data_IF_034472614652
#
_entry.id   IF_034472614652
#
_cell.length_a   1.000
_cell.length_b   1.000
_cell.length_c   1.000
_cell.angle_alpha   90.00
_cell.angle_beta   90.00
_cell.angle_gamma   90.00
#
_symmetry.space_group_name_H-M   'P 1'
#
loop_
_entity.id
_entity.type
_entity.pdbx_description
1 polymer ?
#
# COMPACT_ATOMS: atom_id res chain seq x y z
N UNK A 1 -44.93 18.83 88.49
CA UNK A 1 -46.59 18.29 88.30
C UNK A 1 -46.94 19.39 87.04
N UNK A 2 -46.80 18.77 85.99
CA UNK A 2 -46.91 17.20 85.26
C UNK A 2 -47.35 17.51 83.92
N UNK A 3 -46.63 16.89 83.13
CA UNK A 3 -47.54 15.26 82.72
C UNK A 3 -48.93 15.46 82.44
N UNK A 4 -49.05 16.28 81.76
CA UNK A 4 -50.87 16.33 80.99
C UNK A 4 -51.02 17.15 79.82
N UNK A 5 -51.77 16.44 78.99
CA UNK A 5 -52.40 17.50 77.84
C UNK A 5 -51.29 17.82 76.88
N UNK A 6 -51.12 16.88 75.70
CA UNK A 6 -50.98 17.36 74.31
C UNK A 6 -52.38 16.12 73.55
N UNK A 7 -53.71 16.91 73.04
CA UNK A 7 -54.25 16.75 72.44
C UNK A 7 -53.92 15.38 71.36
N UNK A 8 -54.51 14.46 71.03
CA UNK A 8 -53.87 13.32 69.99
C UNK A 8 -54.48 13.92 68.75
N UNK A 9 -55.20 15.03 68.54
CA UNK A 9 -56.25 15.41 67.58
C UNK A 9 -55.04 16.02 66.38
N UNK A 10 -53.53 16.21 66.63
CA UNK A 10 -52.48 16.10 65.80
C UNK A 10 -52.14 14.92 64.64
N UNK A 11 -52.58 14.02 64.96
CA UNK A 11 -51.90 13.03 64.50
C UNK A 11 -53.17 12.03 63.23
N UNK A 12 -53.43 13.14 62.25
CA UNK A 12 -54.43 12.85 61.15
C UNK A 12 -53.94 13.75 60.43
N UNK A 13 -52.87 14.50 60.46
CA UNK A 13 -52.32 14.85 58.62
C UNK A 13 -51.92 13.64 58.03
N UNK A 14 -52.31 12.41 57.92
CA UNK A 14 -51.70 10.78 57.12
C UNK A 14 -51.28 11.52 55.78
N UNK A 15 -49.70 11.34 55.46
CA UNK A 15 -49.53 12.02 54.58
C UNK A 15 -49.58 10.61 53.49
N UNK A 16 -50.72 10.66 52.25
CA UNK A 16 -50.23 9.85 51.32
C UNK A 16 -48.93 8.90 50.59
N UNK A 17 -49.11 7.93 51.51
CA UNK A 17 -47.17 7.56 50.68
C UNK A 17 -47.54 7.15 49.34
N UNK A 18 -48.56 6.75 48.82
CA UNK A 18 -49.27 6.37 47.79
C UNK A 18 -49.29 7.86 46.24
N UNK A 19 -48.52 9.23 46.87
CA UNK A 19 -48.46 10.10 46.16
C UNK A 19 -46.79 10.42 45.79
N UNK A 20 -46.00 9.58 47.03
CA UNK A 20 -44.10 9.56 46.72
C UNK A 20 -43.85 8.58 46.08
N UNK A 21 -44.74 7.38 45.85
CA UNK A 21 -43.85 6.70 44.51
C UNK A 21 -45.07 6.79 43.50
N UNK A 22 -44.91 6.99 42.68
CA UNK A 22 -46.22 7.66 41.71
C UNK A 22 -47.03 6.45 40.79
N UNK A 23 -47.80 6.02 41.37
CA UNK A 23 -48.66 4.61 40.82
C UNK A 23 -48.21 4.12 39.52
N UNK A 24 -49.08 3.40 38.79
CA UNK A 24 -48.49 2.38 37.74
C UNK A 24 -47.82 2.69 36.38
N UNK A 25 -47.64 3.48 36.33
CA UNK A 25 -46.48 4.83 35.35
C UNK A 25 -45.55 4.81 35.52
N UNK A 26 -44.66 4.31 37.19
CA UNK A 26 -43.60 4.47 37.80
C UNK A 26 -42.71 2.97 37.49
N UNK A 27 -43.42 2.14 37.36
CA UNK A 27 -43.38 0.84 36.89
C UNK A 27 -42.77 0.32 35.41
N UNK A 28 -43.32 1.06 34.24
CA UNK A 28 -43.71 1.44 33.07
C UNK A 28 -42.54 1.88 32.68
N UNK A 29 -41.91 2.87 33.27
CA UNK A 29 -40.99 4.40 33.01
C UNK A 29 -40.01 3.06 33.44
N UNK A 30 -40.00 2.93 34.49
CA UNK A 30 -38.52 1.39 35.02
C UNK A 30 -38.27 0.37 34.06
N UNK A 31 -39.57 0.05 33.64
CA UNK A 31 -39.37 -1.06 32.80
C UNK A 31 -38.56 -0.40 31.21
N UNK A 32 -39.14 0.26 30.56
CA UNK A 32 -38.61 1.60 29.57
C UNK A 32 -36.65 1.80 30.08
N UNK A 33 -36.48 2.55 30.86
CA UNK A 33 -35.06 2.48 31.83
C UNK A 33 -34.13 1.75 31.37
N UNK A 34 -34.94 0.59 32.14
CA UNK A 34 -34.32 -0.97 32.08
C UNK A 34 -34.06 -1.49 30.64
N UNK A 35 -35.23 -0.86 29.55
CA UNK A 35 -34.87 -1.84 28.45
C UNK A 35 -33.80 -0.08 27.55
N UNK A 36 -34.23 0.84 27.44
CA UNK A 36 -33.17 1.48 27.23
C UNK A 36 -31.54 1.48 27.76
N UNK A 37 -31.45 1.45 28.56
CA UNK A 37 -30.38 1.00 29.81
C UNK A 37 -29.66 -0.28 28.88
N UNK A 38 -30.36 -1.46 28.74
CA UNK A 38 -29.89 -2.99 27.94
C UNK A 38 -29.52 -2.30 26.76
N UNK A 39 -30.53 -1.79 26.13
CA UNK A 39 -30.60 -1.42 24.62
C UNK A 39 -28.76 -0.28 24.20
N UNK A 40 -28.31 0.67 25.28
CA UNK A 40 -27.61 1.35 25.35
C UNK A 40 -26.38 0.44 25.60
N UNK A 41 -26.08 -0.38 26.60
CA UNK A 41 -25.34 -1.63 26.90
C UNK A 41 -25.07 -2.63 25.67
N UNK A 42 -25.98 -2.70 25.27
CA UNK A 42 -25.58 -4.21 23.86
C UNK A 42 -25.24 -3.10 23.02
N UNK A 43 -25.53 -1.71 22.67
CA UNK A 43 -24.76 -0.39 21.48
C UNK A 43 -23.37 -0.32 21.82
N UNK A 44 -23.15 0.13 22.95
CA UNK A 44 -21.38 -0.17 23.43
C UNK A 44 -20.58 -1.25 23.53
N UNK A 45 -21.19 -1.98 22.96
CA UNK A 45 -20.35 -3.28 23.53
C UNK A 45 -20.27 -3.83 21.97
N UNK A 46 -20.45 -3.37 21.00
CA UNK A 46 -20.02 -3.34 20.01
C UNK A 46 -18.60 -3.04 18.85
N UNK A 47 -18.45 -1.77 19.40
CA UNK A 47 -16.80 -1.57 19.08
C UNK A 47 -15.69 -2.69 19.11
N UNK A 48 -15.68 -3.43 20.32
CA UNK A 48 -14.75 -4.32 20.18
C UNK A 48 -14.67 -5.24 19.22
N UNK A 49 -16.08 -5.84 18.58
CA UNK A 49 -15.89 -7.26 18.01
C UNK A 49 -15.72 -6.47 16.38
N UNK A 50 -16.08 -4.94 15.95
CA UNK A 50 -16.12 -4.41 14.32
C UNK A 50 -14.78 -3.80 14.62
N UNK A 51 -13.65 -3.74 15.68
CA UNK A 51 -12.21 -3.12 16.04
C UNK A 51 -11.58 -4.69 16.04
N UNK A 52 -11.97 -5.40 16.52
CA UNK A 52 -11.05 -6.79 15.98
C UNK A 52 -11.70 -7.51 14.99
N UNK A 53 -12.39 -7.49 14.10
CA UNK A 53 -12.99 -8.18 12.86
C UNK A 53 -11.77 -6.62 11.77
N UNK A 54 -12.49 -5.63 12.04
CA UNK A 54 -11.10 -4.44 11.40
C UNK A 54 -9.62 -5.34 11.78
N UNK A 55 -9.34 -5.61 12.86
CA UNK A 55 -8.09 -5.79 12.86
C UNK A 55 -7.33 -7.00 12.44
N UNK A 56 -8.52 -8.06 12.22
CA UNK A 56 -8.03 -9.25 11.66
C UNK A 56 -7.91 -9.07 10.34
N UNK A 57 -9.40 -8.50 9.57
CA UNK A 57 -9.49 -8.09 8.33
C UNK A 57 -8.07 -7.30 8.19
N UNK A 58 -7.48 -6.31 8.04
CA UNK A 58 -6.47 -5.88 8.26
C UNK A 58 -5.36 -6.79 8.50
N UNK A 59 -5.19 -7.41 9.61
CA UNK A 59 -4.04 -8.02 9.54
C UNK A 59 -4.01 -9.44 8.94
N UNK A 60 -4.96 -10.13 8.20
CA UNK A 60 -5.14 -11.02 7.13
C UNK A 60 -4.82 -10.70 6.30
N UNK A 61 -5.06 -9.30 5.58
CA UNK A 61 -4.43 -8.66 4.24
C UNK A 61 -3.14 -8.23 4.55
N UNK A 62 -2.26 -8.04 5.30
CA UNK A 62 -0.81 -7.53 5.56
C UNK A 62 -0.27 -8.95 5.70
N UNK A 63 -0.65 -10.11 6.48
CA UNK A 63 -0.32 -10.97 6.30
C UNK A 63 -0.19 -11.57 4.92
N UNK A 64 -1.75 -11.83 4.02
CA UNK A 64 -1.32 -12.22 2.60
C UNK A 64 -0.53 -11.75 1.63
N UNK A 65 -0.37 -10.20 1.91
CA UNK A 65 0.99 -9.36 1.33
C UNK A 65 2.00 -10.05 1.74
N UNK A 66 2.50 -10.11 3.09
CA UNK A 66 4.03 -10.60 3.43
C UNK A 66 3.80 -11.70 2.76
N UNK A 67 3.29 -13.15 2.81
CA UNK A 67 3.24 -14.05 2.18
C UNK A 67 3.39 -13.86 0.71
N UNK A 68 2.66 -12.67 0.19
CA UNK A 68 2.66 -12.70 -1.26
C UNK A 68 4.66 -11.85 -1.54
N UNK A 69 4.42 -11.05 -0.57
CA UNK A 69 5.69 -10.06 -1.12
C UNK A 69 7.27 -10.78 -0.30
N UNK A 70 7.12 -11.68 0.63
CA UNK A 70 8.68 -11.90 1.30
C UNK A 70 9.21 -12.82 0.15
N UNK A 71 8.82 -13.77 -0.32
CA UNK A 71 9.27 -14.71 -1.83
C UNK A 71 9.50 -13.76 -2.72
N UNK A 72 9.29 -12.75 -3.15
CA UNK A 72 9.55 -11.70 -4.11
C UNK A 72 10.82 -11.18 -3.61
N UNK A 73 11.04 -10.59 -2.40
CA UNK A 73 11.62 -9.85 -2.15
C UNK A 73 12.76 -10.91 -1.74
N UNK A 74 13.21 -12.19 -1.03
CA UNK A 74 14.04 -12.60 -0.83
C UNK A 74 14.37 -13.44 -2.22
N UNK A 75 13.89 -13.34 -3.34
CA UNK A 75 14.36 -13.90 -4.90
C UNK A 75 15.03 -12.67 -5.20
N UNK A 76 14.81 -11.62 -4.95
CA UNK A 76 15.35 -9.97 -5.57
C UNK A 76 16.29 -9.71 -4.57
N UNK A 77 16.78 -10.48 -3.57
CA UNK A 77 18.28 -9.96 -2.87
C UNK A 77 19.10 -11.26 -2.87
N UNK A 78 18.89 -12.07 -3.82
CA UNK A 78 20.02 -12.80 -4.59
C UNK A 78 20.20 -12.74 -5.66
N UNK A 79 19.37 -11.52 -6.34
CA UNK A 79 19.60 -11.03 -7.75
C UNK A 79 21.05 -9.95 -7.58
N UNK A 80 21.65 -10.03 -8.26
CA UNK A 80 23.04 -9.04 -8.79
C UNK A 80 21.95 -7.27 -8.35
N UNK A 81 23.42 -6.62 -7.92
CA UNK A 81 22.83 -5.59 -7.35
C UNK A 81 22.58 -4.33 -8.71
N UNK A 82 22.04 -3.40 -9.25
CA UNK A 82 21.97 -3.42 -10.70
C UNK A 82 22.62 -1.60 -10.56
N UNK A 83 23.73 -2.06 -11.50
CA UNK A 83 24.48 -1.05 -11.78
C UNK A 83 24.55 -0.44 -13.33
N UNK A 84 23.99 0.87 -13.33
CA UNK A 84 23.68 0.82 -14.53
C UNK A 84 24.70 1.78 -15.60
N UNK A 85 25.93 1.53 -15.29
CA UNK A 85 27.40 1.84 -15.83
C UNK A 85 27.79 0.47 -16.79
N UNK A 86 27.82 -0.11 -15.65
CA UNK A 86 28.07 -2.04 -15.78
C UNK A 86 27.12 -2.35 -16.78
N UNK A 87 25.73 -2.45 -16.99
CA UNK A 87 24.70 -2.77 -17.84
C UNK A 87 25.24 -2.05 -18.97
N UNK A 88 25.13 -0.90 -19.30
CA UNK A 88 25.80 -0.10 -20.53
C UNK A 88 26.90 -0.86 -20.91
N UNK A 89 27.80 -0.62 -20.57
CA UNK A 89 29.31 -1.53 -20.66
C UNK A 89 28.83 -2.65 -21.51
N UNK A 90 28.38 -3.47 -21.09
CA UNK A 90 27.94 -4.70 -21.45
C UNK A 90 27.19 -4.21 -22.73
N UNK A 91 26.25 -3.76 -22.73
CA UNK A 91 25.73 -3.46 -23.40
C UNK A 91 26.30 -2.98 -25.15
N UNK A 92 27.32 -2.00 -24.72
CA UNK A 92 28.07 -1.53 -25.97
C UNK A 92 28.98 -2.39 -26.54
N UNK A 93 29.30 -3.48 -25.35
CA UNK A 93 30.54 -4.40 -25.70
C UNK A 93 29.33 -5.33 -27.28
N UNK A 94 28.11 -5.22 -26.96
CA UNK A 94 27.21 -6.50 -27.96
C UNK A 94 27.42 -5.52 -29.43
N UNK A 95 27.80 -4.09 -29.96
CA UNK A 95 28.04 -3.81 -30.15
C UNK A 95 29.15 -3.76 -31.49
N UNK A 96 29.86 -4.54 -32.29
CA UNK A 96 30.79 -5.01 -33.17
C UNK A 96 31.49 -3.18 -33.70
N UNK A 97 30.90 -2.76 -34.21
CA UNK A 97 31.21 -1.02 -34.96
C UNK A 97 30.21 0.05 -34.61
N UNK A 98 30.38 1.36 -34.38
CA UNK A 98 30.20 2.19 -34.63
C UNK A 98 29.02 2.47 -36.07
N UNK A 99 27.61 2.99 -35.44
CA UNK A 99 27.40 2.85 -36.99
C UNK A 99 26.22 1.43 -37.42
N UNK A 100 26.55 0.34 -36.59
CA UNK A 100 25.82 -1.07 -36.19
C UNK A 100 24.48 -0.69 -36.03
N UNK A 101 23.56 -1.02 -36.25
CA UNK A 101 21.88 -1.32 -35.88
C UNK A 101 21.84 -2.79 -35.85
N UNK A 102 21.16 -2.51 -34.65
CA UNK A 102 20.39 -4.04 -33.76
C UNK A 102 18.88 -3.87 -32.77
N UNK A 103 18.20 -4.70 -33.21
CA UNK A 103 16.80 -4.54 -32.58
C UNK A 103 16.87 -4.84 -31.23
N UNK A 104 16.02 -4.43 -29.84
CA UNK A 104 16.33 -4.68 -28.70
C UNK A 104 16.65 -6.38 -28.56
N UNK A 105 15.42 -6.83 -29.06
CA UNK A 105 15.46 -7.89 -29.02
C UNK A 105 16.12 -8.99 -29.41
N UNK A 106 17.26 -8.47 -30.36
CA UNK A 106 18.63 -8.93 -30.76
C UNK A 106 19.49 -8.94 -29.51
N UNK A 107 19.84 -7.71 -29.17
CA UNK A 107 20.37 -7.64 -27.97
C UNK A 107 20.07 -8.29 -26.65
N UNK A 108 19.00 -8.69 -26.49
CA UNK A 108 18.30 -9.22 -25.27
C UNK A 108 17.91 -10.46 -25.24
N UNK A 109 18.65 -11.45 -26.29
CA UNK A 109 18.75 -12.72 -26.54
C UNK A 109 19.29 -13.39 -25.75
N UNK A 110 18.73 -14.26 -24.83
CA UNK A 110 19.23 -15.58 -24.00
C UNK A 110 18.96 -14.45 -22.25
N UNK A 111 19.06 -13.07 -22.23
CA UNK A 111 18.88 -12.59 -20.86
C UNK A 111 17.67 -12.68 -19.95
N UNK A 112 17.95 -12.99 -18.69
CA UNK A 112 16.63 -13.02 -17.67
C UNK A 112 15.99 -12.01 -17.83
N UNK A 113 14.30 -12.40 -17.56
CA UNK A 113 13.31 -11.64 -17.80
C UNK A 113 13.41 -10.25 -17.26
N UNK A 114 13.79 -10.54 -15.69
CA UNK A 114 14.23 -9.39 -14.88
C UNK A 114 15.43 -8.36 -15.24
N UNK A 115 16.33 -8.85 -16.03
CA UNK A 115 17.20 -7.88 -16.70
C UNK A 115 16.71 -6.96 -18.46
N UNK A 116 15.79 -7.20 -18.82
CA UNK A 116 15.46 -6.93 -19.42
C UNK A 116 15.16 -5.31 -19.69
N UNK A 117 14.47 -5.20 -18.18
CA UNK A 117 13.91 -3.74 -17.87
C UNK A 117 15.17 -2.97 -17.37
N UNK A 118 16.30 -3.49 -16.97
CA UNK A 118 17.36 -3.27 -16.02
C UNK A 118 18.26 -2.68 -17.77
N UNK A 119 18.65 -3.75 -18.74
CA UNK A 119 19.32 -3.33 -20.12
C UNK A 119 18.40 -2.09 -20.89
N UNK A 120 17.10 -2.27 -20.73
CA UNK A 120 16.57 -0.92 -21.44
C UNK A 120 16.43 0.50 -21.24
N UNK A 121 16.36 0.29 -19.48
CA UNK A 121 16.62 1.83 -19.07
C UNK A 121 18.27 2.03 -19.53
N UNK A 122 19.30 1.17 -19.23
CA UNK A 122 20.57 1.45 -19.49
C UNK A 122 20.71 2.02 -20.99
N UNK A 123 20.30 1.61 -22.03
CA UNK A 123 19.76 1.97 -23.29
C UNK A 123 19.32 3.19 -23.29
N UNK A 124 18.43 3.39 -22.65
CA UNK A 124 17.94 4.83 -23.00
C UNK A 124 18.51 5.92 -22.46
N UNK A 125 19.08 5.89 -21.07
CA UNK A 125 20.51 6.33 -20.47
C UNK A 125 21.13 6.20 -21.89
N UNK A 126 21.97 5.86 -22.51
CA UNK A 126 23.04 5.98 -23.28
C UNK A 126 22.34 6.60 -24.58
N UNK A 127 20.98 6.96 -24.62
CA UNK A 127 20.48 7.63 -25.70
C UNK A 127 20.20 9.00 -25.39
N UNK A 128 20.26 9.22 -23.97
CA UNK A 128 20.22 10.63 -23.30
C UNK A 128 21.65 11.33 -23.65
N UNK A 129 23.10 10.53 -23.56
CA UNK A 129 23.78 10.38 -23.16
C UNK A 129 24.94 10.20 -24.92
N UNK A 130 23.66 10.26 -25.56
CA UNK A 130 24.27 10.43 -26.87
C UNK A 130 25.15 9.15 -27.68
N UNK A 131 25.35 7.97 -26.80
CA UNK A 131 26.20 6.94 -27.22
C UNK A 131 25.45 6.15 -27.95
N UNK A 132 23.74 6.22 -27.90
CA UNK A 132 22.87 5.03 -29.49
C UNK A 132 22.12 6.38 -29.57
N UNK A 133 21.47 6.15 -30.84
CA UNK A 133 20.45 6.47 -31.43
C UNK A 133 19.33 5.36 -30.83
N UNK A 134 17.77 5.36 -30.69
CA UNK A 134 16.73 4.79 -30.42
C UNK A 134 15.63 5.18 -31.50
N UNK A 135 15.35 4.57 -32.49
CA UNK A 135 14.30 4.69 -33.05
C UNK A 135 13.11 3.30 -33.37
N UNK A 136 11.61 3.94 -33.80
CA UNK A 136 10.79 2.71 -33.33
C UNK A 136 10.17 2.87 -34.64
N UNK A 137 9.90 1.80 -35.28
CA UNK A 137 9.09 1.16 -36.21
C UNK A 137 7.69 0.33 -35.92
N UNK A 138 6.82 0.64 -36.99
CA UNK A 138 5.82 -0.82 -36.72
C UNK A 138 5.77 -1.24 -37.44
N UNK A 139 5.55 -2.73 -37.52
CA UNK A 139 5.93 -3.60 -38.25
C UNK A 139 4.38 -4.23 -38.55
N UNK A 140 4.00 -4.65 -39.72
CA UNK A 140 2.70 -5.39 -39.81
C UNK A 140 2.90 -6.51 -40.41
N UNK A 141 2.49 -7.92 -39.49
CA UNK A 141 2.45 -9.19 -40.34
C UNK A 141 1.54 -9.23 -41.52
N UNK A 142 1.45 -10.35 -41.72
CA UNK A 142 0.89 -10.88 -42.84
C UNK A 142 -1.12 -10.56 -42.55
N UNK A 143 -0.77 -11.07 -41.36
CA UNK A 143 -1.93 -11.57 -40.04
C UNK A 143 -2.82 -10.07 -39.55
N UNK A 144 -1.93 -9.20 -40.00
CA UNK A 144 -2.59 -7.64 -39.31
C UNK A 144 -2.17 -7.24 -37.91
N UNK A 145 -1.21 -7.99 -37.76
CA UNK A 145 -0.97 -7.77 -35.97
C UNK A 145 0.23 -6.87 -36.26
N UNK A 146 0.00 -5.86 -35.39
CA UNK A 146 1.36 -4.80 -35.01
C UNK A 146 2.22 -4.95 -34.47
N UNK A 147 3.00 -5.15 -34.74
CA UNK A 147 4.65 -5.22 -33.58
C UNK A 147 5.17 -4.46 -33.83
N UNK A 148 5.42 -3.51 -32.36
CA UNK A 148 6.95 -2.76 -32.39
C UNK A 148 7.77 -3.03 -32.02
N UNK A 149 8.75 -2.40 -33.23
CA UNK A 149 10.21 -2.94 -32.66
C UNK A 149 11.17 -1.76 -32.98
N UNK A 150 12.10 -1.53 -31.52
CA UNK A 150 12.86 -0.69 -31.30
C UNK A 150 14.03 -1.66 -31.98
N UNK A 151 14.65 0.01 -33.00
CA UNK A 151 16.04 0.22 -33.30
C UNK A 151 16.87 0.42 -32.41
N UNK A 152 18.19 0.01 -32.75
CA UNK A 152 18.66 0.89 -31.57
C UNK A 152 20.34 0.64 -32.56
N UNK A 153 20.67 2.41 -32.77
CA UNK A 153 21.65 2.50 -33.71
C UNK A 153 23.08 2.60 -32.53
N UNK A 154 24.36 2.46 -32.66
CA UNK A 154 25.41 2.61 -31.93
C UNK A 154 26.02 4.26 -32.76
N UNK A 155 26.10 5.23 -31.83
CA UNK A 155 26.52 6.26 -32.79
C UNK A 155 28.21 6.51 -31.87
N UNK A 156 28.00 6.01 -30.74
CA UNK A 156 29.52 6.64 -29.76
C UNK A 156 29.98 4.96 -28.84
N UNK A 157 31.40 4.26 -29.25
CA UNK A 157 31.43 3.86 -27.88
C UNK A 157 32.19 4.58 -26.55
N UNK A 158 32.94 5.84 -26.75
CA UNK A 158 33.55 6.63 -25.80
C UNK A 158 32.05 7.13 -24.68
N UNK A 159 32.40 6.39 -23.33
CA UNK A 159 31.59 7.11 -22.32
C UNK A 159 32.21 8.10 -21.56
N UNK A 160 31.70 9.38 -22.07
CA UNK A 160 32.34 10.62 -21.33
C UNK A 160 31.94 10.68 -19.96
N UNK A 161 31.81 9.79 -19.27
CA UNK A 161 31.27 10.28 -17.55
C UNK A 161 32.29 9.86 -16.98
N UNK A 162 32.94 9.74 -17.16
CA UNK A 162 34.71 9.04 -16.40
C UNK A 162 35.29 10.16 -16.16
N UNK A 163 35.18 11.79 -16.96
CA UNK A 163 35.87 12.57 -16.36
C UNK A 163 35.60 13.33 -15.00
N UNK A 164 35.28 13.23 -14.04
CA UNK A 164 34.64 13.89 -12.61
C UNK A 164 35.44 13.38 -11.21
N UNK A 165 35.77 12.23 -11.72
CA UNK A 165 36.57 11.60 -10.14
C UNK A 165 38.21 11.40 -10.07
N UNK A 166 38.58 12.20 -10.58
CA UNK A 166 40.33 12.64 -11.04
C UNK A 166 40.49 14.07 -10.37
N UNK A 167 39.46 15.20 -10.13
CA UNK A 167 39.96 16.66 -10.23
C UNK A 167 39.72 16.92 -8.72
N UNK A 168 39.69 16.08 -7.90
CA UNK A 168 38.99 16.25 -6.51
C UNK A 168 39.89 15.85 -5.18
N UNK A 169 41.25 14.84 -5.54
CA UNK A 169 42.10 14.43 -4.94
C UNK A 169 43.13 15.06 -5.21
N UNK A 170 43.61 16.32 -4.45
CA UNK A 170 44.95 16.81 -4.23
C UNK A 170 44.72 18.09 -3.18
#
# INVERSE_FOLDING_TARGET
MMFGDMDDDDLDSSISIDSLYGGWTFFLLLSVVIILFRARFIQTRKPLLTLFVLTSDLVARVQEWEETMMPILEEEETRKEFDIHEYGDELLSMFKEVGEVKTLDELLVGRKKYEISRYFLACLMMANTYNVRVEHEIRKDRTGVETSIMRITLLKKDRHHEVFDKAGAL
#
